data_IF_628667146642
#
_entry.id   IF_628667146642
#
_cell.length_a   1.000
_cell.length_b   1.000
_cell.length_c   1.000
_cell.angle_alpha   90.00
_cell.angle_beta   90.00
_cell.angle_gamma   90.00
#
_symmetry.space_group_name_H-M   'P 1'
#
loop_
_entity.id
_entity.type
_entity.pdbx_description
1 polymer ?
#
# COMPACT_ATOMS: atom_id res chain seq x y z
N UNK A 1 -3.68 25.09 25.00
CA UNK A 1 -4.57 23.65 25.26
C UNK A 1 -3.39 22.72 24.51
N UNK A 2 -3.10 21.71 25.10
CA UNK A 2 -2.28 20.33 24.56
C UNK A 2 -3.65 19.84 23.78
N UNK A 3 -3.27 19.96 22.11
CA UNK A 3 -3.72 19.26 21.50
C UNK A 3 -3.61 17.56 21.58
N UNK A 4 -4.71 16.82 21.07
CA UNK A 4 -4.50 15.28 21.20
C UNK A 4 -3.43 14.60 21.06
N UNK A 5 -2.61 15.32 19.72
CA UNK A 5 -1.59 14.65 19.20
C UNK A 5 -0.18 15.19 19.86
N UNK A 6 -0.16 16.38 20.42
CA UNK A 6 0.99 16.46 21.81
C UNK A 6 0.82 16.12 22.77
N UNK A 7 -0.48 15.45 23.65
CA UNK A 7 -0.90 14.41 24.85
C UNK A 7 0.03 13.23 24.31
N UNK A 8 0.02 12.29 23.17
CA UNK A 8 0.47 10.98 22.36
C UNK A 8 1.94 11.25 22.54
N UNK A 9 2.33 12.14 21.71
CA UNK A 9 3.89 12.26 21.53
C UNK A 9 4.65 12.46 22.99
N UNK A 10 4.26 13.02 23.84
CA UNK A 10 4.75 13.21 24.84
C UNK A 10 4.40 11.90 25.81
N UNK A 11 3.07 11.33 25.96
CA UNK A 11 3.22 9.67 26.66
C UNK A 11 4.39 8.66 25.47
N UNK A 12 4.46 9.27 24.30
CA UNK A 12 5.45 8.09 24.16
C UNK A 12 6.74 9.16 24.64
N UNK A 13 7.50 9.61 24.58
CA UNK A 13 8.41 10.54 25.00
C UNK A 13 8.96 10.10 26.13
N UNK A 14 7.79 9.48 27.25
CA UNK A 14 8.10 8.75 28.67
C UNK A 14 7.67 7.35 28.84
N UNK A 15 8.19 7.03 27.93
CA UNK A 15 7.94 5.09 27.91
C UNK A 15 9.77 4.81 28.12
N UNK A 16 9.65 4.85 29.27
CA UNK A 16 11.27 4.39 29.48
C UNK A 16 11.16 3.04 29.51
N UNK A 17 10.74 1.83 28.89
CA UNK A 17 10.85 0.71 28.97
C UNK A 17 10.37 0.05 26.99
N UNK A 18 11.77 -0.39 26.63
CA UNK A 18 12.31 -0.36 25.30
C UNK A 18 11.17 -1.58 24.89
N UNK A 19 10.66 -2.67 25.59
CA UNK A 19 9.78 -3.54 24.92
C UNK A 19 8.60 -2.95 24.65
N UNK A 20 8.09 -2.46 25.37
CA UNK A 20 6.52 -1.10 25.16
C UNK A 20 6.92 -0.68 24.27
N UNK A 21 7.91 0.24 23.92
CA UNK A 21 8.23 1.31 22.98
C UNK A 21 7.91 0.40 21.39
N UNK A 22 8.19 -0.74 21.62
CA UNK A 22 8.45 -1.04 20.62
C UNK A 22 7.35 -1.73 19.88
N UNK A 23 6.58 -2.18 21.11
CA UNK A 23 4.93 -2.71 20.84
C UNK A 23 3.82 -1.75 20.66
N UNK A 24 4.60 -0.39 20.55
CA UNK A 24 3.84 0.99 20.98
C UNK A 24 3.60 1.38 19.16
N UNK A 25 5.41 0.62 18.47
CA UNK A 25 5.49 1.51 17.29
C UNK A 25 4.78 0.04 16.25
N UNK A 26 4.95 -0.70 16.51
CA UNK A 26 4.12 -1.92 15.98
C UNK A 26 3.10 -1.29 15.58
N UNK A 27 2.04 -0.95 16.88
CA UNK A 27 0.72 -1.04 16.73
C UNK A 27 0.63 -0.08 15.79
N UNK A 28 1.03 1.25 16.04
CA UNK A 28 0.84 2.50 15.26
C UNK A 28 1.43 1.95 13.58
N UNK A 29 2.24 1.27 13.41
CA UNK A 29 2.39 0.66 12.18
C UNK A 29 0.98 -0.21 11.72
N UNK A 30 0.81 -0.66 12.26
CA UNK A 30 -0.43 -1.80 11.91
C UNK A 30 -1.49 -1.16 11.48
N UNK A 31 -1.93 0.10 12.49
CA UNK A 31 -2.73 1.51 12.02
C UNK A 31 -2.89 2.01 10.79
N UNK A 32 -1.20 2.22 10.69
CA UNK A 32 -1.25 3.22 9.40
C UNK A 32 -1.22 2.30 7.84
N UNK A 33 -0.73 0.50 8.23
CA UNK A 33 -0.99 -0.61 7.26
C UNK A 33 -2.57 -0.44 7.62
N UNK A 34 -3.49 -0.23 8.24
CA UNK A 34 -5.19 -0.37 8.19
C UNK A 34 -5.15 0.07 6.65
N UNK A 35 -5.06 -0.64 5.66
CA UNK A 35 -4.64 -0.82 3.97
C UNK A 35 -5.96 0.34 3.30
N UNK A 36 -5.01 0.98 2.62
CA UNK A 36 -5.53 1.56 1.58
C UNK A 36 -6.15 0.28 0.44
N UNK A 37 -7.19 0.08 0.83
CA UNK A 37 -8.13 -0.34 -0.02
C UNK A 37 -8.49 -0.33 -1.50
N UNK A 38 -7.17 -0.51 -2.80
CA UNK A 38 -7.70 -0.02 -3.84
C UNK A 38 -8.48 -0.38 -4.43
N UNK A 39 -9.87 -0.10 -4.63
CA UNK A 39 -10.85 -0.64 -5.14
C UNK A 39 -10.75 -0.46 -7.07
N UNK A 40 -10.46 -1.21 -7.53
CA UNK A 40 -10.13 -1.57 -8.76
C UNK A 40 -11.73 -0.60 -9.84
N UNK A 41 -11.65 -0.60 -10.79
CA UNK A 41 -12.83 0.10 -11.90
C UNK A 41 -13.00 -1.24 -12.81
N UNK A 42 -14.10 -1.13 -13.55
CA UNK A 42 -14.51 -2.89 -14.61
C UNK A 42 -13.40 -3.11 -15.09
N UNK A 43 -12.85 -1.37 -15.84
CA UNK A 43 -11.66 -1.88 -16.97
C UNK A 43 -10.33 -2.44 -16.08
N UNK A 44 -9.86 -1.98 -15.18
CA UNK A 44 -8.78 -2.20 -14.53
C UNK A 44 -8.75 -4.01 -14.03
N UNK A 45 -10.12 -4.32 -13.96
CA UNK A 45 -10.33 -5.55 -13.36
C UNK A 45 -10.31 -6.50 -15.00
N UNK A 46 -11.05 -5.50 -15.85
CA UNK A 46 -10.44 -6.60 -17.37
C UNK A 46 -9.02 -7.07 -17.62
N UNK A 47 -8.65 -5.85 -17.31
CA UNK A 47 -7.05 -5.89 -18.25
C UNK A 47 -6.31 -6.96 -17.26
N UNK A 48 -6.21 -6.77 -15.74
CA UNK A 48 -5.91 -8.01 -15.05
C UNK A 48 -6.67 -9.12 -15.45
N UNK A 49 -7.68 -9.72 -15.96
CA UNK A 49 -8.03 -11.02 -15.78
C UNK A 49 -7.26 -11.29 -17.53
N UNK A 50 -7.21 -10.49 -18.33
CA UNK A 50 -6.05 -10.31 -19.73
C UNK A 50 -5.00 -10.98 -19.55
N UNK A 51 -4.45 -9.91 -18.73
CA UNK A 51 -2.95 -10.49 -18.83
C UNK A 51 -2.55 -11.77 -17.92
N UNK A 52 -3.39 -12.33 -16.64
CA UNK A 52 -3.67 -13.48 -16.74
C UNK A 52 -3.69 -14.25 -17.45
N UNK A 53 -4.91 -14.52 -18.00
CA UNK A 53 -5.06 -15.41 -19.43
C UNK A 53 -3.90 -15.34 -20.78
N UNK A 54 -3.05 -14.31 -21.00
CA UNK A 54 -1.72 -14.22 -21.44
C UNK A 54 -0.80 -14.85 -20.78
N UNK A 55 -0.51 -14.46 -19.65
CA UNK A 55 0.28 -15.35 -18.68
C UNK A 55 -0.04 -17.26 -18.91
N UNK A 56 -0.97 -17.29 -18.50
CA UNK A 56 -1.31 -18.87 -18.98
C UNK A 56 -1.17 -19.21 -20.44
N UNK A 57 -1.63 -18.70 -21.35
CA UNK A 57 -1.46 -19.31 -22.72
C UNK A 57 0.12 -18.94 -23.21
N UNK A 58 0.71 -18.02 -22.20
CA UNK A 58 2.18 -18.55 -22.79
C UNK A 58 2.45 -17.61 -23.85
N UNK A 59 1.49 -16.25 -24.00
CA UNK A 59 1.61 -15.21 -24.73
C UNK A 59 2.97 -14.05 -24.19
N UNK A 60 3.75 -13.38 -24.80
CA UNK A 60 4.37 -12.61 -23.95
C UNK A 60 4.51 -11.23 -25.43
N UNK A 61 4.89 -10.30 -24.17
CA UNK A 61 4.47 -8.95 -25.34
C UNK A 61 6.46 -8.35 -25.01
N UNK A 62 6.98 -8.05 -25.82
CA UNK A 62 8.33 -6.92 -25.61
C UNK A 62 7.54 -5.68 -25.41
N UNK A 63 8.82 -5.05 -24.57
CA UNK A 63 8.46 -3.75 -23.80
C UNK A 63 7.76 -2.74 -24.88
N UNK A 64 7.92 -2.38 -26.60
CA UNK A 64 7.09 -1.41 -26.87
C UNK A 64 5.47 -2.11 -27.69
N UNK A 65 5.59 -3.52 -27.08
CA UNK A 65 4.18 -3.97 -26.80
C UNK A 65 3.18 -3.44 -25.58
N UNK A 66 4.10 -3.76 -24.42
CA UNK A 66 3.35 -3.39 -22.88
C UNK A 66 3.16 -2.17 -22.58
N UNK A 67 3.80 -0.91 -23.14
CA UNK A 67 3.74 0.43 -23.23
C UNK A 67 3.15 1.21 -24.27
N UNK A 68 2.65 0.55 -25.81
CA UNK A 68 2.42 0.74 -26.31
C UNK A 68 1.12 2.38 -25.91
N UNK A 69 0.27 1.83 -24.94
CA UNK A 69 -0.79 2.43 -24.85
C UNK A 69 -0.46 3.76 -23.50
N UNK A 70 0.66 3.49 -23.20
CA UNK A 70 1.25 4.73 -22.03
C UNK A 70 2.24 5.43 -22.77
N UNK A 71 2.61 5.51 -24.09
CA UNK A 71 3.58 6.24 -25.27
C UNK A 71 2.25 6.92 -26.00
N UNK A 72 1.56 6.86 -26.42
CA UNK A 72 0.34 7.75 -26.62
C UNK A 72 -0.33 8.07 -25.70
N UNK A 73 0.10 9.45 -25.29
CA UNK A 73 -1.09 10.26 -24.79
C UNK A 73 -1.99 9.60 -23.69
#
# INVERSE_FOLDING_TARGET
>A
MATVKEKIINGIQNIDNEELLQEVYTLLLDIQETKQVITLNAEQKMLIEEARNDYKSGRYYTTEEAFKDLLDD
#
